data_IF_877975781566
#
_entry.id   IF_877975781566
#
_cell.length_a   1.000
_cell.length_b   1.000
_cell.length_c   1.000
_cell.angle_alpha   90.00
_cell.angle_beta   90.00
_cell.angle_gamma   90.00
#
_symmetry.space_group_name_H-M   'P 1'
#
loop_
_entity.id
_entity.type
_entity.pdbx_description
1 polymer ?
#
# COMPACT_ATOMS: atom_id res chain seq x y z
N UNK A 1 1.10 1.91 30.92
CA UNK A 1 3.04 1.99 30.12
C UNK A 1 1.62 2.84 28.84
N UNK A 2 2.15 3.71 28.59
CA UNK A 2 2.02 4.47 27.32
C UNK A 2 3.05 4.45 26.19
N UNK A 3 2.30 3.88 25.03
CA UNK A 3 3.41 3.97 23.54
C UNK A 3 2.56 4.86 22.73
N UNK A 4 3.20 5.82 22.13
CA UNK A 4 2.63 6.59 20.87
C UNK A 4 3.44 6.18 20.27
N UNK A 5 2.88 5.24 18.83
CA UNK A 5 3.16 5.59 17.53
C UNK A 5 1.92 6.19 16.65
N UNK A 6 2.21 6.83 15.48
CA UNK A 6 1.84 7.37 14.62
C UNK A 6 0.12 7.16 14.89
N UNK A 7 -0.98 7.71 15.13
CA UNK A 7 -2.25 7.64 14.97
C UNK A 7 -3.07 6.98 16.39
N UNK A 8 -2.74 6.53 17.20
CA UNK A 8 -3.10 5.64 17.79
C UNK A 8 -2.12 5.66 19.41
N UNK A 9 -2.99 5.45 20.62
CA UNK A 9 -2.08 5.35 21.67
C UNK A 9 -2.28 4.41 22.37
N UNK A 10 -1.73 3.11 22.85
CA UNK A 10 -1.77 1.85 23.52
C UNK A 10 -1.50 2.21 24.93
N UNK A 11 -2.64 1.81 25.68
CA UNK A 11 -2.49 1.97 27.36
C UNK A 11 -3.22 0.27 27.82
N UNK A 12 -1.99 -0.01 28.90
CA UNK A 12 -2.40 -0.42 29.74
C UNK A 12 -2.70 -0.46 31.26
N UNK A 13 -3.55 -0.91 32.20
CA UNK A 13 -3.73 -0.69 33.27
C UNK A 13 -2.42 -1.65 34.53
N UNK A 14 -1.96 -2.82 33.86
CA UNK A 14 -0.67 -3.58 34.59
C UNK A 14 -0.18 -4.40 33.44
N UNK A 15 0.89 -4.95 33.60
CA UNK A 15 1.82 -5.60 33.35
C UNK A 15 2.07 -6.93 34.12
N UNK A 16 2.07 -7.82 33.48
CA UNK A 16 2.18 -8.99 34.86
C UNK A 16 3.26 -10.04 33.88
N UNK A 17 4.24 -10.42 34.47
CA UNK A 17 5.63 -11.19 34.01
C UNK A 17 5.14 -12.63 34.40
N UNK A 18 4.80 -13.44 33.68
CA UNK A 18 4.49 -15.18 33.92
C UNK A 18 5.60 -15.91 32.87
N UNK A 19 6.41 -15.55 33.74
CA UNK A 19 8.11 -16.82 33.05
C UNK A 19 8.47 -16.32 32.08
N UNK A 20 8.57 -16.60 30.82
CA UNK A 20 8.71 -15.81 29.55
C UNK A 20 7.44 -15.12 28.59
N UNK A 21 6.34 -15.03 29.59
CA UNK A 21 5.29 -14.36 28.89
C UNK A 21 4.96 -12.69 29.64
N UNK A 22 4.55 -12.36 28.70
CA UNK A 22 3.85 -10.51 29.62
C UNK A 22 2.33 -10.17 29.18
N UNK A 23 1.35 -10.14 29.88
CA UNK A 23 0.84 -9.80 30.04
C UNK A 23 -0.31 -8.82 30.35
N UNK A 24 -0.05 -8.17 28.94
CA UNK A 24 -0.74 -6.61 29.55
C UNK A 24 -2.04 -6.32 29.41
N UNK A 25 -3.02 -6.53 30.91
CA UNK A 25 -4.42 -6.34 30.89
C UNK A 25 -4.71 -5.10 30.88
N UNK A 26 -6.10 -5.24 30.52
CA UNK A 26 -7.35 -4.38 30.12
C UNK A 26 -6.37 -2.80 29.30
N UNK A 27 -5.92 -3.58 27.82
CA UNK A 27 -5.51 -2.86 26.81
C UNK A 27 -6.29 -1.79 26.32
N UNK A 28 -6.28 -1.09 26.26
CA UNK A 28 -7.33 0.49 26.02
C UNK A 28 -6.72 0.67 24.36
N UNK A 29 -7.38 0.95 23.48
CA UNK A 29 -6.62 1.93 21.84
C UNK A 29 -7.58 3.02 21.72
N UNK A 30 -6.66 3.99 22.06
CA UNK A 30 -7.16 5.42 22.19
C UNK A 30 -6.63 6.09 20.44
N UNK A 31 -7.70 6.45 19.28
CA UNK A 31 -6.97 6.77 18.45
C UNK A 31 -6.87 8.33 18.37
N UNK A 32 -5.52 9.13 18.10
CA UNK A 32 -4.83 10.48 18.17
C UNK A 32 -5.50 11.17 16.98
N UNK A 33 -6.13 12.22 17.37
CA UNK A 33 -6.70 13.14 16.05
C UNK A 33 -8.24 13.00 16.04
N UNK A 34 -9.06 12.17 16.71
CA UNK A 34 -10.30 11.71 16.64
C UNK A 34 -10.86 11.70 18.02
N UNK A 35 -12.20 12.66 18.09
CA UNK A 35 -12.61 12.75 19.42
C UNK A 35 -13.64 11.60 19.61
N UNK A 36 -12.98 9.76 19.78
CA UNK A 36 -13.56 8.71 19.69
C UNK A 36 -13.40 8.54 20.72
N UNK A 37 -14.08 7.35 21.37
CA UNK A 37 -13.74 7.02 23.27
C UNK A 37 -12.93 5.59 22.71
N UNK A 38 -11.86 5.83 23.95
CA UNK A 38 -10.86 4.20 23.82
C UNK A 38 -11.70 2.84 23.30
N UNK A 39 -11.04 2.24 22.69
CA UNK A 39 -11.71 0.85 22.16
C UNK A 39 -11.03 -0.23 23.72
N UNK A 40 -11.61 -0.79 24.10
CA UNK A 40 -10.84 -1.65 24.82
C UNK A 40 -10.56 -3.11 24.12
N UNK A 41 -9.61 -3.38 23.90
CA UNK A 41 -9.08 -4.41 23.54
C UNK A 41 -8.59 -5.78 24.10
N UNK A 42 -9.36 -5.57 25.49
CA UNK A 42 -9.15 -6.93 26.77
C UNK A 42 -7.39 -7.36 27.39
N UNK A 43 -6.92 -8.22 26.89
CA UNK A 43 -5.90 -8.37 27.72
C UNK A 43 -4.83 -8.88 26.76
N UNK A 44 -3.63 -8.36 26.10
CA UNK A 44 -2.68 -8.86 25.15
C UNK A 44 -1.67 -9.81 25.75
N UNK A 45 -1.40 -11.27 25.30
CA UNK A 45 -0.39 -11.83 25.74
C UNK A 45 0.79 -12.06 24.57
N UNK A 46 1.96 -11.57 25.71
CA UNK A 46 2.96 -11.39 24.12
C UNK A 46 4.12 -13.20 24.64
N UNK A 47 4.00 -13.77 23.92
CA UNK A 47 4.63 -15.33 24.69
C UNK A 47 5.89 -15.28 24.24
N UNK A 48 6.97 -16.13 24.70
CA UNK A 48 8.26 -16.35 24.55
C UNK A 48 9.20 -15.06 24.18
N UNK A 49 9.21 -14.10 25.23
CA UNK A 49 10.09 -12.77 25.57
C UNK A 49 11.09 -12.65 25.81
N UNK A 50 12.34 -13.17 24.71
CA UNK A 50 13.58 -13.05 25.30
C UNK A 50 14.29 -11.97 25.03
N UNK A 51 15.26 -11.28 25.91
CA UNK A 51 16.36 -10.54 26.06
C UNK A 51 17.47 -11.30 25.12
N UNK A 52 17.92 -10.47 24.12
CA UNK A 52 18.71 -10.92 22.99
C UNK A 52 20.48 -10.03 23.78
N UNK A 53 21.37 -10.81 23.58
CA UNK A 53 23.06 -10.36 24.16
C UNK A 53 22.53 -8.63 23.57
N UNK A 54 22.46 -7.86 22.98
CA UNK A 54 22.90 -7.06 22.39
C UNK A 54 21.77 -5.99 23.08
N UNK A 55 21.05 -6.53 23.63
CA UNK A 55 20.00 -5.94 24.46
C UNK A 55 18.26 -5.42 24.17
N UNK A 56 18.28 -6.14 22.47
CA UNK A 56 16.99 -6.21 21.90
C UNK A 56 16.20 -7.58 22.34
N UNK A 57 15.33 -7.20 21.55
CA UNK A 57 14.02 -8.67 22.06
C UNK A 57 13.61 -9.66 21.25
N UNK A 58 13.54 -10.81 21.09
CA UNK A 58 12.28 -11.42 20.40
C UNK A 58 10.88 -11.89 21.17
N UNK A 59 10.02 -11.75 20.43
CA UNK A 59 8.92 -12.68 20.90
C UNK A 59 8.11 -13.85 19.93
N UNK A 60 8.29 -14.97 20.58
CA UNK A 60 7.47 -16.17 19.65
C UNK A 60 6.02 -15.88 19.48
N UNK A 61 5.43 -15.24 19.72
CA UNK A 61 3.87 -14.71 19.41
C UNK A 61 3.21 -13.92 20.33
N UNK A 62 2.65 -13.17 19.59
CA UNK A 62 1.37 -12.51 20.29
C UNK A 62 0.00 -12.60 19.66
N UNK A 63 -0.73 -12.91 20.72
CA UNK A 63 -2.08 -13.13 20.27
C UNK A 63 -2.91 -11.76 20.45
N UNK A 64 -3.48 -11.11 19.58
CA UNK A 64 -4.58 -10.12 19.61
C UNK A 64 -5.51 -10.60 20.03
N UNK A 65 -6.40 -9.88 21.19
CA UNK A 65 -7.36 -10.51 21.63
C UNK A 65 -8.86 -10.06 19.97
N UNK A 66 -9.78 -10.95 20.15
CA UNK A 66 -10.77 -10.43 19.23
C UNK A 66 -11.52 -9.67 19.65
N UNK A 67 -11.76 -8.34 18.67
CA UNK A 67 -12.14 -6.80 19.22
C UNK A 67 -13.30 -6.95 18.05
N UNK A 68 -14.84 -6.49 18.64
CA UNK A 68 -15.69 -6.45 18.38
C UNK A 68 -16.67 -5.12 18.65
N UNK A 69 -16.97 -4.15 18.12
CA UNK A 69 -17.91 -3.13 17.98
C UNK A 69 -19.13 -2.63 17.18
N UNK A 70 -19.91 -3.43 18.02
CA UNK A 70 -21.54 -3.54 17.59
C UNK A 70 -22.51 -2.69 18.58
N UNK A 71 -22.86 -1.26 17.68
CA UNK A 71 -23.49 0.03 18.08
C UNK A 71 -24.56 0.81 17.16
N UNK A 72 -25.24 1.05 17.45
CA UNK A 72 -25.98 1.94 16.72
C UNK A 72 -25.80 2.86 15.29
N UNK A 73 -24.40 3.06 15.59
CA UNK A 73 -23.33 3.83 14.64
C UNK A 73 -23.10 3.21 13.91
N UNK A 74 -22.36 1.77 14.67
CA UNK A 74 -20.82 0.99 14.23
C UNK A 74 -20.85 -0.40 14.00
N UNK A 75 -20.41 -1.46 12.89
CA UNK A 75 -20.22 -2.62 13.03
C UNK A 75 -19.04 -2.92 12.64
N UNK A 76 -17.92 -3.24 13.27
CA UNK A 76 -16.35 -3.66 13.49
C UNK A 76 -16.93 -4.92 14.33
N UNK A 77 -15.39 -6.06 13.05
CA UNK A 77 -14.92 -7.40 13.90
C UNK A 77 -13.86 -7.12 13.00
N UNK A 78 -12.92 -7.90 14.43
CA UNK A 78 -11.53 -8.28 13.71
C UNK A 78 -11.42 -9.48 14.62
N UNK A 79 -11.23 -11.17 13.95
CA UNK A 79 -11.17 -12.18 14.52
C UNK A 79 -9.64 -12.85 14.05
N UNK A 80 -9.27 -13.90 15.54
CA UNK A 80 -8.28 -14.65 15.44
C UNK A 80 -6.80 -14.10 14.76
N UNK A 81 -6.47 -13.01 15.38
CA UNK A 81 -4.83 -12.39 15.05
C UNK A 81 -4.33 -12.64 15.82
N UNK A 82 -3.19 -13.18 15.07
CA UNK A 82 -1.67 -13.68 15.73
C UNK A 82 -0.49 -13.35 14.72
N UNK A 83 0.40 -12.77 15.88
CA UNK A 83 1.89 -12.13 14.92
C UNK A 83 2.62 -12.70 15.79
N UNK A 84 3.61 -13.27 14.91
CA UNK A 84 4.94 -14.24 15.67
C UNK A 84 5.74 -13.98 14.81
N UNK A 85 6.96 -14.38 15.49
CA UNK A 85 8.55 -14.36 15.48
C UNK A 85 9.14 -12.96 15.45
N UNK A 86 8.80 -12.03 16.00
CA UNK A 86 9.51 -10.25 16.31
C UNK A 86 10.47 -10.97 16.97
N UNK A 87 10.81 -9.50 15.87
CA UNK A 87 12.26 -8.95 16.74
C UNK A 87 12.39 -7.60 17.01
N UNK A 88 12.77 -7.38 18.08
CA UNK A 88 12.61 -5.91 18.23
C UNK A 88 14.45 -5.40 18.17
N UNK A 89 14.92 -4.51 17.65
CA UNK A 89 16.20 -4.32 17.52
C UNK A 89 16.48 -2.84 18.81
N UNK A 90 17.67 -3.33 19.44
CA UNK A 90 17.86 -2.58 20.46
C UNK A 90 18.56 -1.15 20.13
N UNK A 91 19.51 -0.99 19.50
CA UNK A 91 19.90 0.37 18.26
C UNK A 91 20.21 -0.16 17.03
N UNK A 92 20.31 0.44 15.98
CA UNK A 92 20.54 0.23 14.24
C UNK A 92 22.03 0.43 14.60
N UNK A 93 22.64 -0.54 14.99
CA UNK A 93 24.14 0.05 14.99
C UNK A 93 25.40 -0.73 13.69
N UNK A 94 25.15 -2.55 13.66
CA UNK A 94 25.57 -3.12 13.55
C UNK A 94 25.49 -3.25 11.91
N UNK A 95 24.23 -2.71 11.09
CA UNK A 95 24.25 -2.94 10.18
C UNK A 95 24.55 -4.39 9.42
N UNK A 96 23.47 -5.63 10.08
CA UNK A 96 22.91 -6.72 9.81
C UNK A 96 21.52 -6.59 9.52
N UNK A 97 20.07 -7.76 9.51
CA UNK A 97 19.48 -7.93 9.46
C UNK A 97 18.74 -7.91 10.79
N UNK A 98 19.94 -8.24 12.19
CA UNK A 98 19.38 -7.73 13.69
C UNK A 98 18.71 -6.32 13.87
N UNK A 99 19.67 -5.39 13.43
CA UNK A 99 19.28 -4.49 13.80
C UNK A 99 17.70 -4.14 12.78
N UNK A 100 17.11 -4.61 12.28
CA UNK A 100 15.38 -4.81 11.74
C UNK A 100 14.76 -4.72 12.79
N UNK A 101 13.53 -3.89 13.16
CA UNK A 101 12.78 -4.48 14.03
C UNK A 101 11.27 -5.20 13.10
N UNK A 102 11.12 -6.30 13.16
CA UNK A 102 9.99 -6.82 12.06
C UNK A 102 9.76 -7.72 13.00
N UNK A 103 8.65 -8.83 12.48
CA UNK A 103 7.77 -9.88 12.49
C UNK A 103 7.40 -10.94 11.54
N UNK A 104 8.22 -12.29 11.40
CA UNK A 104 7.99 -13.05 10.59
C UNK A 104 6.46 -13.07 10.33
N UNK A 105 5.66 -13.55 10.53
CA UNK A 105 4.13 -13.42 10.32
C UNK A 105 3.03 -12.86 10.98
N UNK A 106 2.52 -12.31 10.07
CA UNK A 106 1.06 -11.73 10.89
C UNK A 106 -0.17 -12.39 10.04
N UNK A 107 -0.89 -12.64 10.74
CA UNK A 107 -2.01 -13.87 10.47
C UNK A 107 -3.77 -13.00 11.09
N UNK A 108 -4.41 -12.92 10.72
CA UNK A 108 -5.75 -12.39 10.77
C UNK A 108 -7.13 -12.98 9.69
N UNK A 109 -7.73 -13.58 10.67
CA UNK A 109 -9.05 -14.84 10.32
C UNK A 109 -10.24 -13.56 9.63
N UNK A 110 -11.54 -13.46 9.78
CA UNK A 110 -12.13 -12.72 9.31
C UNK A 110 -12.31 -11.70 10.37
N UNK A 111 -12.33 -10.24 9.41
CA UNK A 111 -13.02 -8.82 9.22
C UNK A 111 -14.04 -8.31 8.72
N UNK A 112 -14.53 -7.18 9.68
CA UNK A 112 -16.05 -6.75 8.62
C UNK A 112 -16.20 -5.56 9.57
N UNK A 113 -16.41 -4.23 8.67
CA UNK A 113 -16.63 -2.82 8.56
C UNK A 113 -17.82 -2.58 8.25
N UNK A 114 -19.02 -1.92 8.91
CA UNK A 114 -19.81 -1.14 8.70
C UNK A 114 -20.47 -0.37 9.49
N UNK A 115 -21.68 -0.07 9.30
CA UNK A 115 -22.48 1.37 10.28
C UNK A 115 -23.76 0.78 10.42
N UNK A 116 -23.93 0.37 12.13
CA UNK A 116 -25.00 -0.16 12.68
C UNK A 116 -25.74 -1.29 12.18
N UNK A 117 -26.85 -1.19 11.66
CA UNK A 117 -27.32 -2.84 11.29
C UNK A 117 -27.21 -2.81 9.77
N UNK A 118 -26.73 -1.56 8.72
CA UNK A 118 -26.30 -1.73 7.77
C UNK A 118 -25.70 -2.78 7.56
N UNK A 119 -25.81 -3.72 6.21
CA UNK A 119 -25.21 -4.52 5.47
C UNK A 119 -23.63 -3.78 5.45
N UNK A 120 -22.27 -4.69 5.73
CA UNK A 120 -21.29 -4.31 6.14
C UNK A 120 -20.84 -3.47 4.99
N UNK A 121 -19.96 -2.98 4.61
CA UNK A 121 -19.13 -1.97 3.50
C UNK A 121 -18.38 -2.68 2.77
N UNK A 122 -17.61 -3.42 4.15
CA UNK A 122 -16.47 -4.18 3.65
C UNK A 122 -16.22 -5.10 4.53
N UNK A 123 -16.03 -6.32 4.20
CA UNK A 123 -15.02 -7.89 4.60
C UNK A 123 -14.16 -8.40 4.24
N UNK A 124 -13.71 -9.06 5.20
CA UNK A 124 -12.07 -10.15 4.38
C UNK A 124 -12.49 -11.51 5.36
N UNK A 125 -12.41 -12.37 4.74
CA UNK A 125 -11.85 -13.80 5.12
C UNK A 125 -11.09 -13.92 5.73
N UNK A 126 -9.70 -13.82 5.31
CA UNK A 126 -8.42 -14.10 5.76
C UNK A 126 -7.35 -12.91 5.01
N UNK A 127 -6.10 -12.48 6.12
CA UNK A 127 -5.23 -11.96 5.89
C UNK A 127 -3.99 -13.00 6.40
N UNK A 128 -3.04 -13.25 5.39
CA UNK A 128 -1.48 -13.59 5.62
C UNK A 128 -0.26 -12.33 5.35
N UNK A 129 0.78 -12.05 5.98
CA UNK A 129 1.92 -11.59 5.78
C UNK A 129 2.99 -12.79 6.47
N UNK A 130 3.78 -12.72 5.26
CA UNK A 130 5.05 -13.77 6.03
C UNK A 130 6.45 -12.76 5.67
N UNK A 131 7.64 -13.08 6.49
CA UNK A 131 8.70 -12.86 5.91
C UNK A 131 9.58 -14.07 6.34
N UNK A 132 10.33 -14.41 5.23
CA UNK A 132 11.87 -15.21 5.18
C UNK A 132 12.79 -15.05 5.16
N UNK A 133 14.01 -14.91 5.36
CA UNK A 133 15.58 -14.94 5.18
C UNK A 133 15.75 -15.44 3.89
N UNK A 134 16.46 -14.80 2.90
CA UNK A 134 17.02 -15.31 2.00
C UNK A 134 18.19 -16.28 2.12
N UNK A 135 18.64 -16.62 1.63
CA UNK A 135 20.04 -17.97 1.66
C UNK A 135 21.05 -17.14 1.82
N UNK A 136 21.57 -17.75 3.07
CA UNK A 136 23.29 -17.12 3.19
C UNK A 136 22.88 -15.53 4.42
N UNK A 137 21.67 -15.67 4.85
CA UNK A 137 21.12 -14.05 5.40
C UNK A 137 21.56 -12.83 4.50
N UNK A 138 21.30 -13.07 3.13
CA UNK A 138 21.41 -12.55 2.20
C UNK A 138 20.40 -10.90 1.73
N UNK A 139 19.40 -11.11 3.05
CA UNK A 139 18.37 -10.45 2.41
C UNK A 139 17.10 -10.91 3.02
N UNK A 140 15.62 -10.87 2.73
CA UNK A 140 14.23 -10.79 2.94
C UNK A 140 13.51 -11.41 1.83
N UNK A 141 12.51 -12.47 1.63
CA UNK A 141 11.53 -12.25 0.69
C UNK A 141 10.40 -12.02 1.85
N UNK A 142 9.44 -11.21 1.36
CA UNK A 142 7.99 -10.99 1.84
C UNK A 142 6.73 -11.74 0.77
N UNK A 143 5.55 -11.57 1.67
CA UNK A 143 4.14 -12.37 0.82
C UNK A 143 3.18 -11.54 1.67
N UNK A 144 2.07 -11.42 1.01
CA UNK A 144 1.11 -10.95 1.39
C UNK A 144 0.20 -11.48 0.72
N UNK A 145 -1.41 -11.93 1.43
CA UNK A 145 -2.54 -12.32 0.79
C UNK A 145 -3.37 -11.53 1.53
N UNK A 146 -4.58 -11.51 0.77
CA UNK A 146 -5.40 -11.29 1.08
C UNK A 146 -6.94 -11.59 0.60
N UNK A 147 -7.49 -13.03 1.35
CA UNK A 147 -8.63 -13.37 0.41
C UNK A 147 -10.02 -13.14 0.92
N UNK A 148 -10.64 -13.31 -0.04
CA UNK A 148 -12.33 -12.88 0.22
C UNK A 148 -12.44 -11.81 0.30
N UNK A 149 -11.75 -10.57 -0.14
CA UNK A 149 -12.33 -9.22 0.03
C UNK A 149 -13.49 -9.25 -0.64
N UNK A 150 -14.53 -8.34 0.38
CA UNK A 150 -15.54 -8.22 0.13
C UNK A 150 -16.28 -6.56 0.34
N UNK A 151 -16.68 -6.09 -0.92
CA UNK A 151 -17.05 -4.66 -0.54
C UNK A 151 -18.74 -4.59 -1.42
N UNK A 152 -19.38 -3.87 -0.37
CA UNK A 152 -20.49 -3.64 -0.54
C UNK A 152 -20.46 -1.88 -0.99
N UNK A 153 -20.82 -1.76 -2.37
CA UNK A 153 -21.02 0.30 -3.19
C UNK A 153 -22.52 0.35 -2.43
N UNK A 154 -23.39 -0.66 -2.33
CA UNK A 154 -24.66 0.35 -1.37
C UNK A 154 -24.86 0.94 -0.14
N UNK A 155 -23.59 0.13 0.32
CA UNK A 155 -23.30 0.93 2.08
C UNK A 155 -22.50 2.24 2.31
N UNK A 156 -22.47 2.52 0.46
CA UNK A 156 -21.76 4.37 0.66
C UNK A 156 -22.77 5.13 1.10
N UNK A 157 -24.29 4.95 1.57
CA UNK A 157 -25.11 6.04 1.55
C UNK A 157 -25.75 6.33 0.27
N UNK A 158 -25.69 7.99 0.95
CA UNK A 158 -25.99 9.16 -0.13
C UNK A 158 -25.25 8.94 -1.74
N UNK A 159 -24.07 8.52 -1.46
CA UNK A 159 -23.11 8.41 -2.45
C UNK A 159 -23.23 6.89 -3.32
N UNK A 160 -23.82 5.63 -2.70
CA UNK A 160 -24.46 5.06 -3.13
C UNK A 160 -25.88 5.05 -4.35
N UNK A 161 -26.35 5.98 -4.01
CA UNK A 161 -27.60 6.20 -4.43
C UNK A 161 -27.34 7.29 -5.66
N UNK A 162 -26.23 7.15 -5.73
CA UNK A 162 -25.91 7.93 -7.38
C UNK A 162 -26.53 6.82 -8.67
N UNK A 163 -27.28 7.73 -9.64
CA UNK A 163 -27.46 6.88 -10.84
C UNK A 163 -26.78 6.46 -11.75
N UNK A 164 -26.02 7.27 -11.75
CA UNK A 164 -24.66 6.56 -12.25
C UNK A 164 -24.13 5.24 -11.66
N UNK A 165 -24.25 4.72 -10.36
CA UNK A 165 -23.27 3.85 -9.27
C UNK A 165 -24.46 2.69 -9.55
N UNK A 166 -25.58 2.58 -9.64
CA UNK A 166 -26.80 2.17 -9.70
C UNK A 166 -26.95 1.33 -11.54
N UNK A 167 -26.69 2.49 -12.09
CA UNK A 167 -26.52 1.82 -13.81
C UNK A 167 -25.45 1.07 -14.28
N UNK A 168 -24.04 1.50 -13.79
CA UNK A 168 -22.79 0.60 -13.36
C UNK A 168 -23.37 -0.72 -13.15
N UNK A 169 -24.01 -1.12 -12.28
CA UNK A 169 -24.64 -2.58 -11.91
C UNK A 169 -24.01 -3.39 -10.97
N UNK A 170 -23.22 -2.44 -10.44
CA UNK A 170 -21.82 -3.12 -9.25
C UNK A 170 -22.41 -3.02 -7.83
N UNK A 171 -23.49 -3.31 -6.97
CA UNK A 171 -23.84 -3.52 -5.63
C UNK A 171 -22.67 -3.75 -5.05
N UNK A 172 -21.83 -5.27 -4.98
CA UNK A 172 -20.70 -5.40 -4.26
C UNK A 172 -20.20 -6.28 -5.26
N UNK A 173 -19.10 -5.98 -4.98
CA UNK A 173 -17.43 -6.39 -5.60
C UNK A 173 -17.19 -7.58 -4.73
N UNK A 174 -16.51 -9.02 -5.11
CA UNK A 174 -15.75 -9.97 -4.25
C UNK A 174 -14.61 -9.59 -4.72
N UNK A 175 -13.36 -10.10 -4.37
CA UNK A 175 -11.58 -10.18 -4.76
C UNK A 175 -10.95 -11.14 -4.02
N UNK A 176 -9.56 -10.36 -4.40
CA UNK A 176 -8.58 -10.83 -3.83
C UNK A 176 -7.47 -10.02 -3.89
N UNK A 177 -6.36 -9.71 -2.85
CA UNK A 177 -5.43 -9.18 -2.94
C UNK A 177 -4.30 -9.90 -2.82
N UNK A 178 -2.94 -9.55 -3.39
CA UNK A 178 -1.45 -10.59 -3.12
C UNK A 178 -0.35 -9.90 -3.92
N UNK A 179 0.73 -10.29 -2.62
CA UNK A 179 2.31 -9.01 -2.93
C UNK A 179 3.08 -10.35 -2.88
N UNK A 180 3.88 -10.21 -3.00
CA UNK A 180 5.33 -10.90 -3.13
C UNK A 180 6.37 -10.32 -3.37
N UNK A 181 7.42 -10.28 -3.28
CA UNK A 181 8.97 -9.56 -2.84
C UNK A 181 10.12 -10.00 -2.45
N UNK A 182 11.25 -9.38 -2.82
CA UNK A 182 12.55 -9.52 -2.03
C UNK A 182 13.44 -8.38 -1.52
N UNK A 183 14.32 -8.11 -0.93
CA UNK A 183 14.65 -7.15 -0.54
C UNK A 183 16.37 -7.61 -0.71
N UNK A 184 17.13 -7.63 -0.85
CA UNK A 184 18.50 -7.80 -0.72
C UNK A 184 19.56 -6.96 -0.16
N UNK A 185 20.31 -7.40 0.78
CA UNK A 185 21.48 -6.36 1.53
C UNK A 185 22.12 -5.91 0.93
N UNK A 186 23.30 -6.44 0.31
CA UNK A 186 24.37 -6.22 -0.84
C UNK A 186 23.73 -4.99 -1.41
N UNK A 187 22.71 -4.77 -2.07
CA UNK A 187 22.76 -3.26 -2.81
C UNK A 187 21.31 -2.60 -1.99
N UNK A 188 20.78 -3.33 -1.67
CA UNK A 188 19.42 -2.30 -0.99
C UNK A 188 18.23 -3.12 -1.64
N UNK A 189 18.40 -3.90 -2.36
CA UNK A 189 17.35 -3.81 -3.91
C UNK A 189 15.77 -4.54 -3.69
N UNK A 190 14.98 -4.13 -3.36
CA UNK A 190 13.86 -4.26 -2.83
C UNK A 190 12.95 -4.28 -4.51
N UNK A 191 12.51 -5.35 -4.32
CA UNK A 191 11.91 -6.06 -6.05
C UNK A 191 10.39 -6.20 -5.74
N UNK A 192 9.43 -5.90 -5.96
CA UNK A 192 8.13 -6.14 -6.08
C UNK A 192 7.52 -7.18 -7.52
N UNK A 193 7.93 -8.51 -7.29
CA UNK A 193 7.94 -9.70 -8.32
C UNK A 193 6.47 -9.66 -8.92
N UNK A 194 5.61 -9.68 -8.01
CA UNK A 194 3.76 -9.85 -7.84
C UNK A 194 3.23 -8.83 -7.01
N UNK A 195 2.89 -7.92 -7.63
CA UNK A 195 1.44 -6.92 -6.54
C UNK A 195 0.21 -6.84 -7.43
N UNK A 196 -0.86 -7.16 -7.11
CA UNK A 196 -2.45 -7.63 -7.41
C UNK A 196 -3.22 -7.63 -6.60
N UNK A 197 -4.26 -6.55 -7.31
CA UNK A 197 -5.87 -6.60 -6.59
C UNK A 197 -6.84 -7.19 -7.75
N UNK A 198 -7.35 -8.23 -7.32
CA UNK A 198 -8.41 -8.36 -8.49
C UNK A 198 -9.98 -8.30 -7.35
N UNK A 199 -10.73 -7.71 -8.48
CA UNK A 199 -12.03 -7.33 -7.75
C UNK A 199 -13.32 -7.82 -9.02
N UNK A 200 -14.01 -8.35 -9.28
CA UNK A 200 -15.24 -9.21 -10.02
C UNK A 200 -16.17 -7.97 -10.37
N UNK A 201 -16.23 -7.87 -11.58
CA UNK A 201 -16.93 -6.96 -12.59
C UNK A 201 -15.86 -5.37 -12.40
N UNK A 202 -14.97 -5.29 -11.73
CA UNK A 202 -14.21 -4.05 -11.76
C UNK A 202 -12.86 -4.69 -12.54
N UNK A 203 -12.08 -5.61 -12.24
CA UNK A 203 -10.51 -5.74 -13.13
C UNK A 203 -9.79 -6.81 -12.14
N UNK A 204 -8.64 -6.44 -12.88
CA UNK A 204 -7.34 -6.36 -12.01
C UNK A 204 -6.80 -5.47 -12.54
N UNK A 205 -5.94 -5.19 -11.30
CA UNK A 205 -4.33 -4.27 -11.06
C UNK A 205 -3.68 -4.72 -10.95
N UNK A 206 -2.52 -4.90 -11.53
CA UNK A 206 -1.15 -5.42 -11.09
C UNK A 206 -0.25 -4.28 -11.13
N UNK A 207 0.39 -4.49 -10.03
CA UNK A 207 1.99 -3.31 -9.47
C UNK A 207 3.22 -4.30 -9.90
N UNK A 208 4.33 -3.37 -10.02
CA UNK A 208 5.63 -4.21 -9.79
C UNK A 208 6.76 -2.93 -9.91
N UNK A 209 7.48 -3.10 -9.01
CA UNK A 209 9.03 -2.32 -8.91
C UNK A 209 10.15 -3.00 -8.33
N UNK A 210 11.47 -2.59 -8.99
CA UNK A 210 12.38 -2.88 -8.61
C UNK A 210 13.46 -1.30 -8.17
N UNK A 211 13.56 -1.58 -7.24
CA UNK A 211 14.37 -0.07 -6.72
C UNK A 211 15.78 -0.54 -5.95
N UNK A 212 17.11 -0.36 -6.17
CA UNK A 212 17.76 0.01 -5.39
C UNK A 212 18.33 1.06 -5.06
N UNK A 213 19.07 1.19 -3.74
CA UNK A 213 19.59 1.86 -2.74
C UNK A 213 18.72 2.36 -1.25
N UNK A 214 17.87 0.83 -1.48
CA UNK A 214 17.37 1.18 -0.16
C UNK A 214 18.34 -0.03 1.19
N UNK A 215 19.23 0.50 1.06
CA UNK A 215 20.21 0.15 2.34
C UNK A 215 20.01 0.06 3.76
N UNK A 216 20.77 -0.92 4.58
CA UNK A 216 20.61 -1.05 6.61
C UNK A 216 20.28 0.79 6.34
N UNK A 217 21.64 1.24 5.81
CA UNK A 217 21.86 2.65 6.16
C UNK A 217 20.79 3.74 6.24
N UNK A 218 20.15 3.51 5.17
CA UNK A 218 18.58 4.60 4.37
C UNK A 218 17.87 4.06 5.38
N UNK A 219 17.62 2.93 5.73
CA UNK A 219 16.46 2.16 6.64
C UNK A 219 16.97 2.76 7.92
N UNK A 220 17.79 2.70 8.62
CA UNK A 220 18.26 3.33 10.44
C UNK A 220 18.69 4.60 10.31
N UNK A 221 18.61 5.61 8.92
CA UNK A 221 18.82 7.03 8.67
C UNK A 221 17.26 7.52 9.06
N UNK A 222 16.20 6.93 8.39
CA UNK A 222 14.42 7.22 8.45
C UNK A 222 14.13 6.74 9.79
N UNK A 223 14.84 5.66 10.39
CA UNK A 223 13.84 5.38 11.66
C UNK A 223 14.44 6.10 12.78
N UNK A 224 15.77 7.14 12.48
CA UNK A 224 16.05 8.41 13.49
C UNK A 224 15.32 9.54 13.16
N UNK A 225 15.07 9.29 11.76
CA UNK A 225 14.49 10.88 11.60
C UNK A 225 12.97 10.82 12.03
N UNK A 226 12.51 9.39 12.03
CA UNK A 226 10.94 9.63 12.72
C UNK A 226 11.06 9.43 14.12
N UNK A 227 11.71 8.92 14.85
CA UNK A 227 12.33 8.69 15.98
C UNK A 227 12.34 10.39 17.08
N UNK A 228 13.62 10.83 16.13
CA UNK A 228 13.26 12.11 16.39
C UNK A 228 11.94 13.03 15.90
N UNK A 229 11.42 12.76 15.07
CA UNK A 229 10.05 13.93 14.67
C UNK A 229 9.12 13.31 16.29
N UNK A 230 9.16 12.10 16.23
CA UNK A 230 8.26 11.64 17.23
C UNK A 230 8.71 12.26 18.72
N UNK A 231 9.83 12.28 18.91
CA UNK A 231 10.45 12.99 20.50
C UNK A 231 10.06 14.13 20.50
N UNK A 232 10.31 14.96 19.30
CA UNK A 232 10.15 16.14 19.33
C UNK A 232 8.31 16.80 19.10
N UNK A 233 7.25 15.88 18.60
CA UNK A 233 5.97 15.87 18.63
C UNK A 233 5.94 16.38 20.13
N UNK A 234 6.51 15.62 20.85
CA UNK A 234 5.98 15.86 22.19
C UNK A 234 6.40 17.07 23.25
N UNK A 235 7.01 17.93 22.31
CA UNK A 235 7.46 19.71 22.67
C UNK A 235 6.57 20.53 21.51
N UNK A 236 6.18 20.13 20.54
CA UNK A 236 5.74 20.89 19.45
C UNK A 236 4.63 20.78 18.49
N UNK A 237 3.67 20.50 18.42
CA UNK A 237 2.59 20.71 17.15
C UNK A 237 2.64 21.22 15.58
N UNK A 238 3.85 21.01 15.25
CA UNK A 238 4.29 21.74 14.06
C UNK A 238 5.02 20.90 12.96
N UNK A 239 4.76 21.26 11.60
CA UNK A 239 5.25 20.96 10.37
C UNK A 239 6.56 20.36 10.34
N UNK A 240 6.24 18.98 9.03
CA UNK A 240 7.69 18.52 9.23
C UNK A 240 9.00 19.30 9.27
N UNK A 241 9.77 19.66 9.94
CA UNK A 241 10.83 20.29 10.02
C UNK A 241 11.68 20.45 8.62
N UNK A 242 12.19 21.31 8.13
CA UNK A 242 13.08 21.24 6.64
C UNK A 242 14.27 20.25 7.14
N UNK A 243 14.82 20.08 8.20
CA UNK A 243 16.08 18.84 8.35
C UNK A 243 15.04 17.93 7.88
N UNK A 244 14.39 18.02 8.56
CA UNK A 244 13.47 16.04 8.14
C UNK A 244 12.90 16.09 6.36
N UNK A 245 12.65 17.34 5.69
CA UNK A 245 12.59 17.53 4.30
C UNK A 245 13.51 17.07 4.06
N UNK A 246 15.01 17.58 4.49
CA UNK A 246 16.45 17.67 3.80
C UNK A 246 16.83 15.95 3.35
N UNK A 247 16.65 15.57 4.92
CA UNK A 247 16.68 14.26 5.16
C UNK A 247 16.26 13.41 4.04
N UNK A 248 14.55 13.22 4.43
CA UNK A 248 14.12 12.46 2.97
C UNK A 248 14.25 12.85 1.57
N UNK A 249 14.97 13.74 1.11
CA UNK A 249 15.77 14.09 -0.18
C UNK A 249 16.56 13.50 -0.16
N UNK A 250 17.48 13.79 0.58
CA UNK A 250 18.66 12.77 0.59
C UNK A 250 18.66 11.08 0.13
N UNK A 251 17.79 10.49 1.31
CA UNK A 251 17.19 9.14 1.60
C UNK A 251 16.81 8.68 -0.24
N UNK A 252 16.14 9.92 -0.71
CA UNK A 252 15.60 9.43 -1.89
C UNK A 252 16.79 9.37 -3.36
N UNK A 253 17.25 10.69 -3.16
CA UNK A 253 19.11 10.57 -3.45
C UNK A 253 19.73 9.58 -3.77
N UNK A 254 19.54 8.41 -3.37
CA UNK A 254 20.39 6.97 -3.24
C UNK A 254 19.47 6.25 -3.91
N UNK A 255 18.16 6.34 -4.31
CA UNK A 255 17.12 5.30 -5.01
C UNK A 255 17.90 5.21 -6.93
N UNK A 256 17.88 4.17 -6.90
CA UNK A 256 17.24 3.76 -8.73
C UNK A 256 16.42 3.27 -8.87
N UNK A 257 16.04 3.39 -9.82
CA UNK A 257 15.07 2.86 -10.62
C UNK A 257 15.48 1.84 -11.26
N UNK A 258 14.95 0.35 -11.13
CA UNK A 258 15.65 -0.73 -12.12
C UNK A 258 14.49 -1.20 -13.22
N UNK A 259 13.17 -1.24 -12.42
CA UNK A 259 12.47 -1.08 -13.96
C UNK A 259 10.48 -0.87 -12.17
N UNK A 260 9.69 -0.55 -13.19
CA UNK A 260 8.42 -0.26 -12.96
C UNK A 260 7.42 -0.53 -13.74
N UNK A 261 6.42 -1.19 -13.44
CA UNK A 261 5.15 -1.73 -13.92
C UNK A 261 3.99 -1.32 -13.64
N UNK A 262 2.85 -1.20 -14.40
CA UNK A 262 1.23 -1.42 -14.06
C UNK A 262 0.42 -2.00 -14.67
N UNK A 263 -0.30 -2.40 -14.65
CA UNK A 263 -1.16 -3.46 -15.70
C UNK A 263 -2.52 -3.18 -15.11
N UNK A 264 -3.85 -2.70 -15.91
CA UNK A 264 -5.06 -3.06 -15.79
C UNK A 264 -5.42 -3.91 -16.55
N UNK A 265 -6.06 -4.85 -16.21
CA UNK A 265 -6.98 -5.62 -17.30
C UNK A 265 -8.64 -5.12 -16.21
N UNK A 266 -9.29 -4.99 -17.47
CA UNK A 266 -10.56 -4.34 -17.47
C UNK A 266 -11.29 -5.51 -17.03
N UNK A 267 -12.42 -5.76 -16.22
CA UNK A 267 -13.15 -6.86 -15.67
C UNK A 267 -14.80 -6.44 -16.45
N UNK A 268 -15.10 -5.98 -17.40
CA UNK A 268 -16.37 -5.16 -17.80
C UNK A 268 -16.90 -4.05 -17.38
N UNK A 269 -15.84 -3.15 -16.00
CA UNK A 269 -16.35 -1.69 -15.80
C UNK A 269 -16.30 -0.68 -16.90
N UNK A 270 -15.34 -0.66 -17.70
CA UNK A 270 -15.29 0.29 -18.72
C UNK A 270 -16.40 -0.02 -19.67
N UNK A 271 -16.38 -0.68 -19.76
CA UNK A 271 -17.99 -0.78 -21.10
C UNK A 271 -18.98 -0.75 -20.19
N UNK A 272 -19.43 -0.71 -18.95
CA UNK A 272 -20.82 -0.53 -18.28
C UNK A 272 -20.70 1.44 -18.21
N UNK A 273 -19.01 1.50 -17.79
CA UNK A 273 -19.64 3.08 -17.69
C UNK A 273 -19.60 3.96 -18.85
N UNK A 274 -19.02 3.65 -20.38
CA UNK A 274 -19.33 3.79 -21.07
C UNK A 274 -20.47 4.14 -21.77
N UNK A 275 -21.64 2.90 -21.69
CA UNK A 275 -23.23 2.73 -22.06
C UNK A 275 -23.66 3.54 -20.92
N UNK A 276 -23.28 4.12 -19.31
CA UNK A 276 -24.06 4.74 -18.64
C UNK A 276 -23.73 6.03 -19.10
N UNK A 277 -22.46 6.87 -19.43
CA UNK A 277 -22.05 7.95 -19.65
C UNK A 277 -22.80 8.30 -21.34
N UNK A 278 -22.55 7.63 -22.19
CA UNK A 278 -23.87 7.92 -23.50
C UNK A 278 -24.73 7.97 -23.36
N UNK A 279 -25.57 7.39 -22.52
CA UNK A 279 -26.85 7.38 -22.18
C UNK A 279 -27.11 8.73 -21.78
N UNK A 280 -26.67 8.81 -21.15
CA UNK A 280 -26.27 10.11 -19.78
C UNK A 280 -26.28 11.97 -20.66
N UNK A 281 -24.93 11.62 -21.58
CA UNK A 281 -24.79 12.86 -22.58
C UNK A 281 -25.83 12.16 -24.15
N UNK A 282 -26.65 11.66 -24.28
CA UNK A 282 -27.86 11.30 -25.04
C UNK A 282 -27.13 11.03 -26.52
N UNK A 283 -26.15 10.33 -26.28
CA UNK A 283 -24.81 9.76 -27.20
C UNK A 283 -25.15 8.10 -27.59
N UNK A 284 -24.98 7.79 -28.65
CA UNK A 284 -24.56 6.39 -28.80
C UNK A 284 -23.19 6.09 -28.25
N UNK A 285 -23.29 5.30 -27.62
CA UNK A 285 -21.61 4.29 -27.27
C UNK A 285 -20.68 4.51 -28.39
N UNK A 286 -21.02 4.17 -29.47
CA UNK A 286 -20.08 4.41 -30.41
C UNK A 286 -19.63 6.12 -30.96
N UNK A 287 -20.29 6.92 -30.57
CA UNK A 287 -20.80 8.74 -30.69
C UNK A 287 -19.62 8.78 -29.37
N UNK A 288 -19.83 8.37 -28.41
CA UNK A 288 -19.13 8.63 -26.98
C UNK A 288 -17.46 8.27 -27.53
N UNK A 289 -17.68 7.20 -28.04
CA UNK A 289 -15.84 6.66 -27.95
C UNK A 289 -15.25 7.21 -29.06
N UNK A 290 -15.99 7.98 -30.32
CA UNK A 290 -15.49 9.45 -31.08
C UNK A 290 -15.61 10.02 -30.20
N UNK A 291 -15.67 10.58 -29.53
CA UNK A 291 -15.36 11.47 -28.96
C UNK A 291 -14.11 11.99 -27.95
N UNK A 292 -14.25 10.59 -27.29
CA UNK A 292 -13.08 10.23 -26.05
C UNK A 292 -11.55 10.37 -26.92
N UNK A 293 -11.96 9.62 -28.28
CA UNK A 293 -10.49 9.51 -29.11
C UNK A 293 -10.04 10.48 -29.63
N UNK A 294 -10.97 11.50 -30.03
CA UNK A 294 -11.01 13.21 -30.52
C UNK A 294 -10.36 13.74 -29.27
N UNK A 295 -10.83 13.48 -27.85
CA UNK A 295 -10.43 14.20 -27.01
C UNK A 295 -9.10 13.86 -26.66
N UNK A 296 -8.86 12.75 -26.74
CA UNK A 296 -6.96 12.34 -26.80
C UNK A 296 -6.26 12.42 -27.78
N UNK A 297 -6.55 12.63 -28.79
CA UNK A 297 -6.05 13.06 -29.98
C UNK A 297 -5.62 14.76 -29.79
N UNK A 298 -6.51 15.48 -29.07
CA UNK A 298 -6.36 16.98 -28.88
C UNK A 298 -5.55 17.37 -27.69
N UNK A 299 -5.41 16.91 -26.76
CA UNK A 299 -4.53 16.32 -25.74
C UNK A 299 -2.89 16.29 -25.88
N UNK A 300 -2.60 15.14 -26.86
CA UNK A 300 -1.55 14.88 -27.03
C UNK A 300 -0.73 15.34 -27.42
N UNK A 301 -0.52 16.26 -28.10
CA UNK A 301 0.32 18.00 -28.42
C UNK A 301 0.71 18.74 -27.37
N UNK A 302 0.03 18.64 -25.95
CA UNK A 302 0.66 19.45 -24.72
C UNK A 302 1.61 18.20 -24.55
N UNK A 303 1.42 16.91 -24.41
CA UNK A 303 2.09 16.12 -24.17
C UNK A 303 3.30 15.57 -24.56
N UNK A 304 3.37 16.22 -25.89
CA UNK A 304 4.33 15.93 -27.24
C UNK A 304 5.81 16.64 -26.68
N UNK A 305 5.95 17.56 -25.84
CA UNK A 305 7.28 17.99 -25.58
C UNK A 305 8.52 17.23 -24.71
N UNK A 306 7.12 16.59 -23.50
CA UNK A 306 7.49 16.09 -22.60
C UNK A 306 7.76 14.42 -22.96
N UNK A 307 6.99 13.92 -23.46
CA UNK A 307 7.05 12.50 -24.07
C UNK A 307 7.95 12.28 -25.25
N UNK A 308 8.24 12.76 -26.22
CA UNK A 308 8.70 13.06 -27.52
C UNK A 308 7.56 11.85 -28.32
N UNK A 309 7.86 12.24 -29.48
CA UNK A 309 6.83 12.26 -31.02
C UNK A 309 6.49 10.72 -30.40
N UNK A 310 7.61 9.75 -30.66
CA UNK A 310 7.27 8.40 -30.62
C UNK A 310 5.89 7.58 -29.44
N UNK A 311 6.84 8.00 -28.58
CA UNK A 311 5.58 7.66 -27.34
C UNK A 311 4.62 8.21 -27.31
N UNK A 312 4.56 9.66 -27.69
CA UNK A 312 2.89 10.47 -27.47
C UNK A 312 2.06 9.83 -28.94
N UNK A 313 2.83 8.72 -30.02
CA UNK A 313 2.23 7.89 -30.52
C UNK A 313 1.88 6.93 -30.29
N UNK A 314 2.57 6.14 -29.67
CA UNK A 314 2.61 4.73 -29.14
C UNK A 314 1.09 5.14 -27.63
N UNK A 315 1.13 5.89 -27.27
CA UNK A 315 0.44 6.43 -26.17
C UNK A 315 -1.63 6.44 -27.22
N UNK A 316 -1.35 7.31 -28.27
CA UNK A 316 -2.69 6.85 -28.80
C UNK A 316 -2.81 5.92 -29.40
N UNK A 317 -2.19 5.53 -29.75
CA UNK A 317 -2.26 4.04 -30.20
C UNK A 317 -3.02 2.76 -29.35
N UNK A 318 -2.39 3.25 -27.52
CA UNK A 318 -2.87 2.00 -27.07
C UNK A 318 -4.15 2.99 -26.37
N UNK A 319 -4.47 4.01 -26.41
CA UNK A 319 -5.77 4.72 -25.80
C UNK A 319 -6.70 4.26 -27.33
N UNK A 320 -6.63 4.80 -28.33
CA UNK A 320 -7.28 4.18 -29.76
C UNK A 320 -7.84 2.70 -29.41
N UNK A 321 -6.92 1.79 -28.87
CA UNK A 321 -6.97 0.52 -28.69
C UNK A 321 -8.17 -0.07 -27.73
N UNK A 322 -7.83 0.69 -26.81
CA UNK A 322 -8.18 0.51 -25.53
C UNK A 322 -10.14 0.91 -25.60
N UNK A 323 -10.21 2.22 -26.21
CA UNK A 323 -11.88 2.71 -25.92
C UNK A 323 -12.52 1.81 -26.90
N UNK A 324 -11.61 1.30 -28.04
CA UNK A 324 -12.53 0.21 -29.37
C UNK A 324 -13.44 -0.75 -28.35
N UNK A 325 -11.89 -1.70 -27.50
CA UNK A 325 -12.32 -2.56 -27.17
C UNK A 325 -11.14 -3.05 -25.42
N UNK A 326 -12.04 -2.66 -24.54
CA UNK A 326 -11.57 -2.86 -23.13
C UNK A 326 -11.45 -3.86 -22.55
N UNK A 327 -9.86 -4.07 -22.73
CA UNK A 327 -9.31 -5.15 -22.11
C UNK A 327 -8.19 -5.27 -21.33
N UNK A 328 -7.36 -4.67 -21.72
CA UNK A 328 -5.79 -4.48 -20.74
C UNK A 328 -5.21 -3.17 -21.13
N UNK A 329 -4.60 -2.56 -20.15
CA UNK A 329 -3.50 -1.40 -20.32
C UNK A 329 -1.75 -1.72 -19.26
N UNK A 330 -1.22 -1.71 -19.92
CA UNK A 330 -0.01 -2.01 -19.77
C UNK A 330 1.06 -0.40 -19.81
N UNK A 331 1.62 -0.16 -18.19
CA UNK A 331 2.55 0.97 -18.32
C UNK A 331 3.92 0.32 -18.03
N UNK A 332 4.87 0.57 -18.49
CA UNK A 332 6.22 -0.18 -18.05
C UNK A 332 7.37 1.16 -18.42
N UNK A 333 8.37 1.34 -17.04
CA UNK A 333 9.46 1.94 -16.82
C UNK A 333 10.42 0.71 -16.42
N UNK A 334 11.59 0.54 -17.72
CA UNK A 334 12.36 -0.12 -18.02
C UNK A 334 13.66 0.16 -18.36
N UNK A 335 14.30 1.00 -17.64
CA UNK A 335 15.23 1.76 -18.29
C UNK A 335 16.35 0.31 -18.74
N UNK A 336 17.51 0.97 -19.80
CA UNK A 336 18.75 0.02 -20.14
C UNK A 336 19.37 -0.34 -18.83
N UNK A 337 19.85 0.77 -17.73
CA UNK A 337 20.36 0.97 -16.95
C UNK A 337 19.95 1.27 -15.59
N UNK A 338 20.09 1.01 -14.27
CA UNK A 338 19.63 1.70 -13.23
C UNK A 338 20.20 2.94 -13.41
N UNK A 339 18.58 4.04 -12.84
CA UNK A 339 18.38 4.93 -13.22
C UNK A 339 18.53 5.99 -11.89
N UNK A 340 19.48 6.36 -11.15
CA UNK A 340 19.50 7.05 -10.24
C UNK A 340 18.18 8.29 -10.01
N UNK A 341 17.37 8.46 -8.76
CA UNK A 341 16.59 9.47 -8.63
C UNK A 341 16.58 10.73 -8.61
N UNK A 342 18.28 11.29 -8.17
CA UNK A 342 18.95 12.54 -8.56
C UNK A 342 18.67 12.55 -10.28
N UNK A 343 19.15 11.91 -10.97
CA UNK A 343 18.79 12.21 -12.59
C UNK A 343 17.58 12.43 -13.26
N UNK A 344 16.62 11.57 -12.89
CA UNK A 344 15.40 12.02 -12.30
C UNK A 344 14.69 13.59 -12.19
N UNK A 345 15.34 13.72 -11.21
CA UNK A 345 14.57 15.28 -10.86
C UNK A 345 15.63 16.05 -11.65
N UNK A 346 16.89 15.96 -12.24
CA UNK A 346 17.35 16.51 -12.96
C UNK A 346 16.95 16.70 -14.15
N UNK A 347 16.74 15.46 -15.08
CA UNK A 347 15.89 15.76 -16.14
C UNK A 347 14.57 16.83 -16.27
N UNK A 348 13.78 16.11 -15.23
CA UNK A 348 12.47 16.95 -15.10
C UNK A 348 12.61 18.39 -14.91
N UNK A 349 13.52 19.08 -14.45
CA UNK A 349 13.29 20.57 -14.14
C UNK A 349 14.22 20.86 -15.49
N UNK A 350 15.48 20.29 -15.76
CA UNK A 350 16.07 20.76 -17.20
C UNK A 350 15.70 20.43 -18.51
N UNK A 351 15.34 19.10 -18.24
CA UNK A 351 15.18 18.62 -19.84
C UNK A 351 13.96 17.66 -19.82
N UNK A 352 12.85 17.88 -19.57
CA UNK A 352 11.72 16.95 -19.35
C UNK A 352 11.63 15.95 -20.71
N UNK A 353 11.44 16.66 -21.74
CA UNK A 353 11.85 15.34 -23.11
C UNK A 353 13.04 14.29 -22.75
N UNK A 354 13.88 14.35 -22.35
CA UNK A 354 14.78 13.22 -21.84
C UNK A 354 14.14 12.06 -20.49
N UNK A 355 13.35 12.41 -20.23
CA UNK A 355 12.38 12.02 -18.87
C UNK A 355 12.22 10.65 -19.87
N UNK A 356 11.10 10.52 -20.55
CA UNK A 356 10.68 9.23 -21.50
C UNK A 356 11.62 8.05 -21.51
N UNK A 357 12.41 8.95 -22.68
CA UNK A 357 13.53 7.48 -22.90
C UNK A 357 14.96 7.36 -22.04
N UNK A 358 15.15 7.97 -20.95
CA UNK A 358 15.56 7.68 -19.89
C UNK A 358 15.20 6.68 -18.94
N UNK A 359 13.75 6.54 -19.01
CA UNK A 359 12.87 5.95 -17.61
C UNK A 359 12.80 3.81 -18.75
N UNK A 360 12.84 4.58 -20.17
CA UNK A 360 12.99 3.12 -20.93
C UNK A 360 10.77 3.18 -21.25
N UNK A 361 10.01 4.32 -20.95
CA UNK A 361 8.94 4.07 -20.72
C UNK A 361 8.12 3.76 -21.67
N UNK A 362 7.05 2.90 -21.76
CA UNK A 362 6.35 2.45 -22.59
C UNK A 362 5.02 2.23 -22.30
N UNK A 363 4.03 2.34 -23.02
CA UNK A 363 2.42 2.03 -23.10
C UNK A 363 2.00 0.91 -24.32
N UNK A 364 1.11 -0.17 -23.84
CA UNK A 364 0.59 -1.35 -24.50
C UNK A 364 -1.20 -1.24 -24.12
N UNK A 365 -1.78 -1.73 -25.07
CA UNK A 365 -3.15 -1.72 -24.60
C UNK A 365 -3.76 -2.94 -25.45
N UNK A 366 -4.11 -3.74 -24.58
CA UNK A 366 -4.92 -5.46 -25.30
C UNK A 366 -3.94 -6.08 -25.83
N UNK A 367 -2.39 -6.30 -25.03
CA UNK A 367 -1.30 -6.90 -24.73
C UNK A 367 -1.73 -8.05 -23.87
#
# INVERSE_FOLDING_TARGET
MQTERSGFVLTAYRVEEAGRNLVLHGLKITFTGQDLPPLDAGDLTLEGVEQRADGGYTIERIAIPDIAVDDDASHFFLRKTVVAGCQIAAKPEDRTLGDLTYCRSFTMGPAEIGAGHAPPLASLKQLSYTISDLPDDSGLAFAFLADGLTYNFEALGASAQNEAWQKVGLPTSQGRAGLKGRWTLADGRLALEEGQLALAGFGRVAVGFDISGYTLDALCGMKRSVDHAVTSAREAAQKPSTAAQVALLQAIGRLALNRASFRFEDGGLTKRLFAFLAETQKLSPAQLIAALKIAAAGEAPKYAPILGKPLANAILKAVDAYLSDPRSLTLTLAPASPVPAGAVLVAAQSQPEKLAPMLGLSVQAND
#
